data_IF_151079322661
#
_entry.id   IF_151079322661
#
_cell.length_a   1.000
_cell.length_b   1.000
_cell.length_c   1.000
_cell.angle_alpha   90.00
_cell.angle_beta   90.00
_cell.angle_gamma   90.00
#
_symmetry.space_group_name_H-M   'P 1'
#
loop_
_entity.id
_entity.type
_entity.pdbx_description
1 polymer ?
#
# COMPACT_ATOMS: atom_id res chain seq x y z
N UNK A 1 -13.54 -23.06 71.25
CA UNK A 1 -11.89 -22.09 70.53
C UNK A 1 -11.94 -22.79 69.23
N UNK A 2 -12.51 -22.02 68.18
CA UNK A 2 -12.34 -21.09 67.39
C UNK A 2 -12.23 -21.71 65.94
N UNK A 3 -13.10 -22.00 65.41
CA UNK A 3 -12.90 -22.22 63.99
C UNK A 3 -12.06 -21.49 63.18
N UNK A 4 -10.74 -21.42 62.59
CA UNK A 4 -10.66 -20.33 61.35
C UNK A 4 -10.74 -20.30 59.95
N UNK A 5 -12.46 -19.58 59.46
CA UNK A 5 -12.53 -19.54 58.11
C UNK A 5 -11.49 -18.80 57.39
N UNK A 6 -11.07 -19.44 56.85
CA UNK A 6 -10.66 -19.19 55.35
C UNK A 6 -10.86 -18.61 54.77
N UNK A 7 -10.93 -17.05 54.14
CA UNK A 7 -11.32 -16.57 53.03
C UNK A 7 -10.95 -16.70 51.95
N UNK A 8 -11.07 -17.55 50.96
CA UNK A 8 -10.77 -17.71 49.81
C UNK A 8 -11.27 -16.45 48.36
N UNK A 9 -10.49 -15.61 48.60
CA UNK A 9 -10.47 -14.12 47.57
C UNK A 9 -9.87 -14.85 46.37
N UNK A 10 -11.15 -14.94 45.68
CA UNK A 10 -10.97 -15.10 44.39
C UNK A 10 -11.11 -13.96 43.28
N UNK A 11 -9.24 -13.52 43.10
CA UNK A 11 -9.47 -12.66 42.04
C UNK A 11 -9.80 -12.86 40.79
N UNK A 12 -10.76 -11.92 40.77
CA UNK A 12 -11.58 -12.14 39.36
C UNK A 12 -9.91 -11.15 38.70
N UNK A 13 -9.45 -11.41 37.39
CA UNK A 13 -8.21 -10.99 36.73
C UNK A 13 -9.42 -10.54 35.04
N UNK A 14 -10.33 -9.41 35.54
CA UNK A 14 -10.64 -8.81 34.35
C UNK A 14 -9.69 -8.40 33.07
N UNK A 15 -9.45 -8.93 32.27
CA UNK A 15 -8.72 -8.68 31.18
C UNK A 15 -9.39 -7.35 30.22
N UNK A 16 -9.18 -6.45 30.24
CA UNK A 16 -9.87 -5.39 29.61
C UNK A 16 -9.27 -5.67 28.14
N UNK A 17 -10.07 -6.16 27.30
CA UNK A 17 -9.39 -5.80 26.33
C UNK A 17 -9.76 -4.38 25.89
N UNK A 18 -8.88 -3.07 25.51
CA UNK A 18 -8.68 -2.49 25.10
C UNK A 18 -9.22 -2.52 23.55
N UNK A 19 -10.53 -2.50 23.02
CA UNK A 19 -10.76 -2.56 21.85
C UNK A 19 -10.94 -1.18 21.59
N UNK A 20 -10.05 -0.48 20.31
CA UNK A 20 -10.09 0.66 19.62
C UNK A 20 -11.42 0.04 18.53
N UNK A 21 -12.78 0.57 18.80
CA UNK A 21 -13.37 0.22 18.17
C UNK A 21 -13.43 1.56 16.47
N UNK A 22 -12.14 1.22 15.67
CA UNK A 22 -12.48 1.92 14.56
C UNK A 22 -13.33 1.21 14.04
N UNK A 23 -14.01 2.11 13.12
CA UNK A 23 -15.02 1.36 12.22
C UNK A 23 -14.44 0.03 11.25
N UNK A 24 -15.14 -0.85 11.20
CA UNK A 24 -14.67 -1.82 10.57
C UNK A 24 -15.06 -1.31 9.25
N UNK A 25 -14.07 -0.74 8.57
CA UNK A 25 -13.96 -0.32 6.80
C UNK A 25 -13.62 -1.95 6.13
N UNK A 26 -14.15 -1.94 4.76
CA UNK A 26 -13.31 -3.26 4.44
C UNK A 26 -11.34 -3.16 4.30
N UNK A 27 -11.27 -4.13 4.49
CA UNK A 27 -9.71 -4.53 4.77
C UNK A 27 -8.91 -4.45 3.63
N UNK A 28 -7.37 -3.82 3.75
CA UNK A 28 -7.02 -3.01 2.25
C UNK A 28 -6.60 -3.84 2.02
N UNK A 29 -6.51 -3.76 0.22
CA UNK A 29 -6.35 -4.51 -0.90
C UNK A 29 -5.05 -4.40 -1.02
N UNK A 30 -4.22 -5.04 -1.13
CA UNK A 30 -3.01 -5.28 -1.49
C UNK A 30 -2.78 -5.31 -2.79
N UNK A 31 -1.84 -4.78 -3.76
CA UNK A 31 -1.30 -5.16 -4.94
C UNK A 31 -0.18 -5.88 -4.77
N UNK A 32 0.43 -7.57 -5.54
CA UNK A 32 1.26 -8.04 -5.44
C UNK A 32 1.51 -8.71 -6.84
N UNK A 33 3.15 -8.61 -6.74
CA UNK A 33 3.59 -9.24 -7.95
C UNK A 33 4.41 -10.49 -7.85
N UNK A 34 4.10 -11.47 -8.14
CA UNK A 34 4.83 -13.05 -7.60
C UNK A 34 6.49 -13.18 -8.73
N UNK A 35 7.00 -14.30 -7.82
CA UNK A 35 8.24 -14.80 -9.13
C UNK A 35 8.23 -15.06 -9.86
N UNK A 36 6.70 -15.57 -10.12
CA UNK A 36 6.59 -16.39 -11.09
C UNK A 36 5.87 -14.87 -12.47
N UNK A 37 5.74 -13.72 -12.02
CA UNK A 37 5.46 -13.12 -12.99
C UNK A 37 4.25 -12.66 -12.83
N UNK A 38 3.17 -13.21 -11.91
CA UNK A 38 1.50 -12.61 -11.91
C UNK A 38 1.79 -11.74 -11.55
N UNK A 39 0.27 -11.02 -11.49
CA UNK A 39 -0.05 -9.71 -10.76
C UNK A 39 -1.26 -10.05 -10.21
N UNK A 40 -1.75 -9.86 -8.98
CA UNK A 40 -2.69 -9.62 -8.24
C UNK A 40 -3.21 -9.20 -7.03
N UNK A 41 -4.26 -9.18 -6.23
CA UNK A 41 -4.82 -8.55 -5.48
C UNK A 41 -4.65 -9.16 -4.11
N UNK A 42 -4.36 -9.08 -2.66
CA UNK A 42 -4.42 -9.69 -2.05
C UNK A 42 -4.84 -9.20 -0.29
N UNK A 43 -6.01 -9.50 0.03
CA UNK A 43 -6.98 -8.88 1.47
C UNK A 43 -6.13 -9.46 2.17
N UNK A 44 -5.26 -8.38 3.66
CA UNK A 44 -4.53 -8.03 4.19
C UNK A 44 -4.69 -8.93 5.39
N UNK A 45 -6.31 -9.40 5.50
CA UNK A 45 -6.92 -9.83 6.74
C UNK A 45 -7.10 -10.88 6.67
N UNK A 46 -7.41 -11.41 5.31
CA UNK A 46 -7.82 -12.88 4.80
C UNK A 46 -6.81 -13.60 4.67
N UNK A 47 -6.35 -12.89 3.30
CA UNK A 47 -5.17 -13.16 2.30
C UNK A 47 -5.55 -13.94 1.22
N UNK A 48 -6.71 -13.88 1.31
CA UNK A 48 -7.65 -14.19 -0.06
C UNK A 48 -7.10 -13.40 -1.60
N UNK A 49 -6.98 -14.10 -2.12
CA UNK A 49 -6.18 -13.65 -3.74
C UNK A 49 -7.13 -13.76 -4.68
N UNK A 50 -7.12 -12.76 -5.63
CA UNK A 50 -7.82 -12.59 -6.73
C UNK A 50 -6.19 -12.23 -7.60
N UNK A 51 -6.49 -13.32 -8.63
CA UNK A 51 -5.05 -12.89 -9.48
C UNK A 51 -5.89 -12.49 -10.78
N UNK A 52 -5.24 -11.34 -11.43
CA UNK A 52 -4.76 -10.97 -12.45
C UNK A 52 -4.81 -11.13 -13.37
N UNK A 53 -3.59 -11.10 -13.26
CA UNK A 53 -2.82 -11.99 -14.70
C UNK A 53 -1.20 -12.28 -14.73
N UNK A 54 -0.56 -12.28 -15.85
CA UNK A 54 0.74 -12.61 -16.18
C UNK A 54 1.55 -11.21 -16.40
N UNK A 55 2.06 -10.70 -16.11
CA UNK A 55 3.18 -9.54 -16.49
C UNK A 55 3.91 -9.60 -17.93
N UNK A 56 4.02 -10.70 -18.18
CA UNK A 56 5.26 -11.17 -19.84
C UNK A 56 6.60 -10.96 -19.33
N UNK A 57 7.01 -9.86 -18.31
CA UNK A 57 8.04 -9.53 -17.91
C UNK A 57 8.76 -9.93 -16.30
N UNK A 58 9.47 -9.80 -15.69
CA UNK A 58 10.18 -10.34 -14.47
C UNK A 58 10.40 -8.97 -13.89
N UNK A 59 9.51 -8.51 -13.77
CA UNK A 59 9.45 -7.08 -12.59
C UNK A 59 10.71 -7.38 -11.26
N UNK A 60 11.20 -6.26 -10.38
CA UNK A 60 11.54 -7.02 -9.41
C UNK A 60 10.74 -5.97 -8.17
N UNK A 61 9.89 -4.80 -8.63
CA UNK A 61 9.15 -3.79 -7.83
C UNK A 61 7.71 -3.10 -8.34
N UNK A 62 7.22 -2.89 -8.24
CA UNK A 62 5.98 -2.11 -8.51
C UNK A 62 5.47 -1.01 -7.25
N UNK A 63 4.52 0.12 -7.94
CA UNK A 63 4.74 1.37 -7.18
C UNK A 63 3.32 2.17 -7.97
N UNK A 64 1.99 2.61 -7.28
CA UNK A 64 1.19 3.77 -7.64
C UNK A 64 1.62 4.75 -7.73
N UNK A 65 1.62 5.96 -8.71
CA UNK A 65 1.44 7.26 -9.17
C UNK A 65 0.47 7.62 -7.98
N UNK A 66 0.25 9.41 -7.94
CA UNK A 66 -1.09 9.88 -7.27
C UNK A 66 -1.75 9.89 -8.06
N UNK A 67 -2.24 9.59 -9.04
CA UNK A 67 -3.06 9.37 -10.65
C UNK A 67 -3.65 7.93 -10.26
N UNK A 68 -3.31 6.58 -9.41
CA UNK A 68 -3.48 5.63 -9.67
C UNK A 68 -2.88 4.54 -11.06
N UNK A 69 -2.00 5.20 -11.29
CA UNK A 69 -1.28 4.48 -12.28
C UNK A 69 -0.15 3.41 -11.95
N UNK A 70 -0.19 2.32 -12.66
CA UNK A 70 0.77 1.36 -11.90
C UNK A 70 1.62 1.21 -12.79
N UNK A 71 3.28 1.80 -12.16
CA UNK A 71 4.65 1.41 -12.38
C UNK A 71 5.29 0.09 -12.43
N UNK A 72 6.14 -0.28 -12.70
CA UNK A 72 7.20 -1.42 -12.05
C UNK A 72 8.88 -1.08 -12.98
N UNK A 73 9.96 -1.84 -11.92
CA UNK A 73 11.08 -1.62 -12.24
C UNK A 73 11.32 -3.55 -12.80
N UNK A 74 11.94 -3.90 -13.49
CA UNK A 74 12.89 -4.92 -13.24
C UNK A 74 14.60 -4.74 -12.80
N UNK A 75 15.11 -5.26 -12.87
CA UNK A 75 16.38 -5.08 -12.24
C UNK A 75 16.86 -4.10 -13.07
N UNK A 76 16.98 -3.77 -14.76
CA UNK A 76 17.44 -2.73 -15.26
C UNK A 76 16.53 -1.60 -16.27
N UNK A 77 15.35 -2.01 -16.04
CA UNK A 77 14.02 -1.80 -16.99
C UNK A 77 12.86 -0.93 -16.12
N UNK A 78 12.35 -0.08 -16.85
CA UNK A 78 11.10 0.56 -16.15
C UNK A 78 10.06 0.62 -16.83
N UNK A 79 8.44 0.46 -16.36
CA UNK A 79 7.64 -0.60 -17.32
C UNK A 79 6.00 0.86 -16.52
N UNK A 80 5.49 1.00 -16.83
CA UNK A 80 4.07 0.85 -16.73
C UNK A 80 3.17 -0.45 -16.90
N UNK A 81 2.22 -0.70 -16.24
CA UNK A 81 1.24 -1.65 -15.93
C UNK A 81 -0.48 -1.36 -15.87
N UNK A 82 -0.64 -2.30 -16.94
CA UNK A 82 -2.20 -2.42 -16.93
C UNK A 82 -2.64 -3.19 -15.84
N UNK A 83 -3.48 -2.32 -14.75
CA UNK A 83 -3.80 -2.96 -13.53
C UNK A 83 -5.01 -4.24 -13.81
N UNK A 84 -5.71 -3.89 -14.88
CA UNK A 84 -7.27 -4.08 -15.33
C UNK A 84 -6.68 -6.16 -16.22
N UNK A 85 -5.69 -5.68 -16.66
CA UNK A 85 -4.51 -7.21 -17.75
C UNK A 85 -3.65 -7.57 -17.47
N UNK A 86 -2.74 -7.03 -16.74
CA UNK A 86 -1.22 -7.63 -16.31
C UNK A 86 -0.09 -7.19 -17.46
N UNK A 87 -1.10 -6.26 -18.67
CA UNK A 87 -0.20 -5.72 -19.85
C UNK A 87 0.93 -4.94 -19.57
N UNK A 88 2.15 -5.19 -19.63
CA UNK A 88 3.47 -4.14 -18.92
C UNK A 88 3.58 -3.55 -20.41
N UNK A 89 4.22 -2.41 -20.55
CA UNK A 89 4.76 -1.38 -21.53
C UNK A 89 6.07 -0.93 -20.97
N UNK A 90 6.83 -1.08 -22.18
CA UNK A 90 8.61 -0.74 -21.24
C UNK A 90 8.43 0.77 -21.97
N UNK A 91 9.04 1.44 -20.67
CA UNK A 91 9.20 3.21 -20.77
C UNK A 91 10.48 3.45 -21.36
N UNK A 92 11.73 2.42 -20.50
CA UNK A 92 13.40 3.10 -20.92
C UNK A 92 14.21 2.37 -19.72
N UNK A 93 15.37 2.28 -19.87
CA UNK A 93 16.38 1.72 -19.20
C UNK A 93 16.72 2.94 -17.77
N UNK A 94 16.77 2.29 -16.41
CA UNK A 94 16.97 2.96 -15.56
C UNK A 94 18.26 3.57 -15.24
N UNK A 95 19.22 2.42 -15.00
CA UNK A 95 20.59 2.58 -14.78
C UNK A 95 21.15 2.44 -13.64
N UNK A 96 20.21 2.36 -12.68
CA UNK A 96 20.18 2.05 -10.94
C UNK A 96 20.91 0.13 -11.20
N UNK A 97 21.60 -0.12 -10.23
CA UNK A 97 22.72 -1.02 -10.48
C UNK A 97 21.51 -2.06 -9.07
N UNK A 98 21.04 -3.42 -10.06
CA UNK A 98 20.16 -4.18 -10.06
C UNK A 98 18.55 -3.35 -8.88
N UNK A 99 17.78 -2.99 -9.69
CA UNK A 99 17.10 -1.83 -8.82
C UNK A 99 15.56 -3.22 -8.44
N UNK A 100 15.04 -3.01 -7.13
CA UNK A 100 14.24 -3.97 -6.56
C UNK A 100 13.70 -2.84 -5.51
N UNK A 101 13.22 -1.75 -5.75
CA UNK A 101 12.60 -0.71 -4.97
C UNK A 101 11.90 0.18 -5.47
N UNK A 102 10.43 -0.14 -5.47
CA UNK A 102 10.11 1.64 -5.87
C UNK A 102 9.16 2.03 -5.13
N UNK A 103 9.18 3.14 -5.20
CA UNK A 103 8.00 4.32 -4.32
C UNK A 103 7.21 5.69 -5.23
N UNK A 104 6.53 5.85 -5.12
CA UNK A 104 5.56 7.00 -5.27
C UNK A 104 5.32 8.27 -4.12
N UNK A 105 6.14 9.45 -4.04
CA UNK A 105 6.47 10.26 -2.61
C UNK A 105 4.30 11.06 -3.61
N UNK A 106 3.60 11.68 -2.34
CA UNK A 106 2.40 12.25 -2.60
C UNK A 106 2.24 13.52 -3.56
N UNK A 107 3.98 13.40 -3.93
CA UNK A 107 4.00 14.98 -4.56
C UNK A 107 4.41 14.75 -6.26
N UNK A 108 4.41 12.98 -6.42
CA UNK A 108 4.14 12.75 -7.66
C UNK A 108 6.13 12.36 -8.05
N UNK A 109 7.09 12.59 -6.92
CA UNK A 109 8.52 11.66 -7.19
C UNK A 109 8.70 10.53 -7.46
N UNK A 110 9.18 9.94 -7.95
CA UNK A 110 9.45 8.18 -7.83
C UNK A 110 10.89 8.06 -7.24
N UNK A 111 10.98 7.28 -6.05
CA UNK A 111 11.97 7.05 -5.58
C UNK A 111 12.37 5.41 -6.23
N UNK A 112 13.41 5.34 -6.14
CA UNK A 112 14.15 4.09 -6.59
C UNK A 112 15.54 3.42 -5.68
N UNK A 113 15.85 2.67 -5.30
CA UNK A 113 17.34 1.92 -4.88
C UNK A 113 17.80 0.17 -5.67
N UNK A 114 18.90 -0.21 -4.95
CA UNK A 114 18.99 -1.20 -5.78
C UNK A 114 19.79 -2.29 -4.54
N UNK A 115 19.94 -3.30 -5.07
CA UNK A 115 20.62 -4.38 -4.57
C UNK A 115 22.15 -4.31 -4.33
N UNK A 116 22.82 -3.77 -5.39
CA UNK A 116 24.43 -3.81 -5.42
C UNK A 116 24.38 -1.98 -5.82
N UNK A 117 24.15 -1.90 -4.69
CA UNK A 117 24.47 -0.01 -4.41
C UNK A 117 23.79 0.19 -3.13
N UNK A 118 24.06 1.29 -2.69
CA UNK A 118 23.75 2.25 -1.35
C UNK A 118 23.19 3.50 -1.91
N UNK A 119 23.01 3.65 -3.10
CA UNK A 119 22.51 5.10 -3.50
C UNK A 119 20.92 5.00 -3.49
N UNK A 120 20.07 6.32 -3.18
CA UNK A 120 18.91 6.58 -3.34
C UNK A 120 18.80 7.21 -4.71
N UNK A 121 17.89 6.74 -5.46
CA UNK A 121 17.60 7.37 -7.16
C UNK A 121 16.37 8.07 -6.87
N UNK A 122 15.83 9.02 -8.40
CA UNK A 122 14.62 9.34 -8.46
C UNK A 122 14.59 8.78 -10.04
N UNK A 123 13.32 8.22 -10.64
CA UNK A 123 13.42 7.82 -11.95
C UNK A 123 12.31 9.24 -12.41
N UNK A 124 12.96 9.43 -13.73
CA UNK A 124 11.88 10.01 -14.92
C UNK A 124 10.66 8.94 -15.19
N UNK A 125 9.54 9.43 -14.84
CA UNK A 125 8.69 8.72 -15.47
C UNK A 125 8.12 8.74 -16.75
N UNK A 126 8.92 9.36 -17.47
CA UNK A 126 8.32 9.58 -18.97
C UNK A 126 9.65 8.72 -19.61
N UNK A 127 11.05 8.95 -19.32
CA UNK A 127 11.70 8.66 -20.02
C UNK A 127 12.60 6.82 -19.01
N UNK A 128 12.34 6.90 -18.09
CA UNK A 128 13.10 5.63 -17.13
C UNK A 128 14.30 6.02 -16.81
N UNK A 129 14.48 7.12 -17.31
CA UNK A 129 16.13 7.58 -16.31
C UNK A 129 16.20 7.89 -15.15
N UNK A 130 17.09 7.45 -14.43
CA UNK A 130 17.63 7.17 -13.05
C UNK A 130 18.50 8.39 -12.85
N UNK A 131 17.96 9.53 -11.64
CA UNK A 131 18.86 10.65 -11.06
C UNK A 131 19.41 10.04 -9.62
N UNK A 132 20.58 9.94 -9.40
CA UNK A 132 21.32 9.38 -7.92
C UNK A 132 21.30 10.79 -7.17
N UNK A 133 20.26 10.25 -5.69
CA UNK A 133 20.17 11.46 -4.44
C UNK A 133 21.38 11.59 -3.94
N UNK A 134 22.04 10.20 -3.96
CA UNK A 134 23.23 10.28 -3.10
C UNK A 134 23.18 8.97 -2.17
N UNK A 135 24.38 8.55 -1.78
CA UNK A 135 24.68 7.59 -0.67
C UNK A 135 24.02 7.93 0.26
N UNK A 136 22.87 6.37 0.69
CA UNK A 136 22.35 6.32 1.91
C UNK A 136 22.93 5.52 2.67
N UNK A 137 24.03 4.95 2.67
CA UNK A 137 24.56 3.88 3.67
C UNK A 137 24.04 2.48 3.41
N UNK A 138 22.73 1.88 3.01
CA UNK A 138 22.21 1.36 3.11
C UNK A 138 21.71 0.45 1.71
N UNK A 139 21.70 -1.18 1.07
CA UNK A 139 21.62 -1.16 0.17
C UNK A 139 20.04 -2.17 -0.05
N UNK A 140 19.31 -2.09 -1.12
CA UNK A 140 17.70 -2.31 -1.38
C UNK A 140 17.94 -3.70 -1.15
N UNK A 141 16.83 -4.28 -0.42
CA UNK A 141 16.74 -5.54 0.40
C UNK A 141 15.13 -6.13 -0.84
N UNK A 142 14.57 -5.31 -1.27
CA UNK A 142 13.44 -5.43 -1.99
C UNK A 142 12.03 -4.18 -2.51
N UNK A 143 11.79 -3.24 -1.38
CA UNK A 143 11.25 -2.15 -1.62
C UNK A 143 11.07 -0.52 -0.46
N UNK A 144 10.87 -0.20 -1.24
CA UNK A 144 10.62 1.76 -0.49
C UNK A 144 9.06 1.74 -0.11
N UNK A 145 8.96 2.45 1.12
CA UNK A 145 7.70 3.15 1.93
C UNK A 145 7.68 4.15 1.79
N UNK A 146 6.69 5.29 1.53
CA UNK A 146 6.87 6.12 2.91
C UNK A 146 5.36 5.84 3.92
N UNK A 147 5.81 6.10 5.00
CA UNK A 147 4.52 6.03 6.06
C UNK A 147 4.45 6.75 7.10
N UNK A 148 3.68 7.96 7.39
CA UNK A 148 3.56 8.71 8.03
C UNK A 148 4.38 10.51 7.87
N UNK A 149 4.86 10.28 6.69
CA UNK A 149 5.70 11.39 6.15
C UNK A 149 7.07 10.98 6.04
N UNK A 150 7.46 9.81 6.77
CA UNK A 150 8.90 9.39 6.63
C UNK A 150 9.34 8.19 5.78
N UNK A 151 10.53 8.09 4.87
CA UNK A 151 10.53 6.96 4.07
C UNK A 151 11.38 5.99 4.96
N UNK A 152 10.88 4.95 3.79
CA UNK A 152 11.52 3.65 4.62
C UNK A 152 11.96 2.30 3.75
N UNK A 153 12.85 1.85 4.27
CA UNK A 153 12.98 0.93 3.33
C UNK A 153 13.81 -0.62 4.01
N UNK A 154 12.76 -1.37 3.50
CA UNK A 154 13.39 -2.88 3.49
C UNK A 154 15.07 -3.03 3.16
N UNK A 155 15.50 -3.50 4.10
CA UNK A 155 17.50 -3.60 3.75
C UNK A 155 17.63 -4.93 3.09
N UNK A 156 18.71 -5.39 2.32
CA UNK A 156 19.24 -6.60 2.29
C UNK A 156 19.76 -7.10 3.36
N UNK A 157 19.31 -6.33 4.47
CA UNK A 157 19.85 -6.75 6.19
C UNK A 157 18.65 -7.33 6.47
N UNK A 158 17.84 -7.44 6.24
CA UNK A 158 16.26 -7.62 6.59
C UNK A 158 15.93 -6.70 7.94
N UNK A 159 16.23 -5.81 7.76
CA UNK A 159 15.86 -4.17 8.89
C UNK A 159 15.01 -3.49 7.91
N UNK A 160 14.41 -2.68 8.88
CA UNK A 160 13.61 -1.64 8.31
C UNK A 160 14.65 -0.43 8.84
N UNK A 161 14.68 0.67 7.70
CA UNK A 161 15.68 1.66 7.58
C UNK A 161 15.18 2.75 7.69
N UNK A 162 15.14 3.68 8.18
CA UNK A 162 14.80 4.98 8.05
C UNK A 162 15.48 6.09 7.29
N UNK A 163 14.69 6.55 6.02
CA UNK A 163 15.74 6.98 5.17
C UNK A 163 15.38 8.68 5.25
N UNK A 164 16.54 9.94 5.88
CA UNK A 164 16.39 11.03 6.28
C UNK A 164 16.59 11.86 4.74
N UNK A 165 15.61 11.58 3.94
CA UNK A 165 15.86 12.65 2.45
C UNK A 165 15.99 13.80 2.70
N UNK A 166 15.88 14.92 4.20
CA UNK A 166 16.69 16.13 3.92
C UNK A 166 18.49 15.92 3.76
N UNK A 167 19.05 14.83 4.57
CA UNK A 167 20.27 14.85 4.55
C UNK A 167 20.41 13.03 4.54
N UNK A 168 20.79 13.01 3.81
CA UNK A 168 21.13 11.08 3.49
C UNK A 168 22.23 10.48 4.22
N UNK A 169 23.04 10.79 4.61
CA UNK A 169 23.70 11.04 5.70
C UNK A 169 23.80 10.52 7.23
N UNK A 170 22.39 10.80 7.57
CA UNK A 170 21.55 10.88 8.92
C UNK A 170 21.10 9.87 8.41
N UNK A 171 20.80 8.69 7.52
CA UNK A 171 19.88 7.70 7.35
C UNK A 171 20.90 6.38 8.57
N UNK A 172 19.06 6.08 9.32
CA UNK A 172 19.86 5.10 10.35
C UNK A 172 18.83 3.58 10.02
N UNK A 173 19.18 2.67 10.88
CA UNK A 173 18.49 1.34 10.61
C UNK A 173 18.04 1.45 12.23
N UNK A 174 16.11 1.08 11.83
CA UNK A 174 15.10 1.06 12.90
C UNK A 174 15.73 -0.15 14.24
N UNK A 175 15.49 -1.29 12.88
CA UNK A 175 15.54 -2.70 13.36
C UNK A 175 15.58 -3.65 12.64
N UNK A 176 15.62 -5.14 13.11
CA UNK A 176 15.10 -6.32 12.43
C UNK A 176 13.73 -6.77 12.56
N UNK A 177 13.95 -7.05 11.30
CA UNK A 177 12.14 -7.51 10.21
C UNK A 177 12.16 -9.11 11.59
N UNK A 178 12.79 -9.20 12.02
CA UNK A 178 13.22 -10.80 12.81
C UNK A 178 12.23 -11.77 11.61
N UNK A 179 12.13 -11.69 10.68
CA UNK A 179 11.78 -12.55 9.40
C UNK A 179 12.89 -12.17 7.71
N UNK A 180 13.00 -13.16 7.58
CA UNK A 180 13.98 -13.04 6.26
C UNK A 180 13.20 -12.79 5.23
N UNK A 181 13.78 -11.72 3.75
CA UNK A 181 13.48 -11.55 2.69
C UNK A 181 12.23 -11.24 2.90
N UNK A 182 12.04 -9.71 3.76
CA UNK A 182 10.96 -9.30 3.48
C UNK A 182 10.81 -8.06 2.19
N UNK A 183 10.27 -8.14 0.89
CA UNK A 183 10.62 -7.98 -0.47
C UNK A 183 9.16 -6.77 -0.74
N UNK A 184 8.54 -6.93 0.01
CA UNK A 184 7.23 -6.06 0.12
C UNK A 184 7.58 -4.93 0.70
N UNK A 185 7.34 -3.59 0.88
CA UNK A 185 6.61 -2.78 2.23
C UNK A 185 6.28 -1.41 1.50
N UNK A 186 4.70 -1.47 1.45
CA UNK A 186 3.94 -0.55 1.72
C UNK A 186 2.75 0.21 3.05
N UNK A 187 2.47 1.24 2.65
CA UNK A 187 0.96 1.51 3.68
C UNK A 187 0.07 1.46 3.12
N UNK A 188 -0.94 0.80 3.93
CA UNK A 188 -2.51 0.69 3.48
C UNK A 188 -3.21 1.77 4.46
N UNK A 189 -4.15 1.88 3.07
CA UNK A 189 -5.51 2.73 3.60
C UNK A 189 -5.67 2.85 5.23
N UNK A 190 -5.78 1.53 5.79
CA UNK A 190 -6.07 2.14 7.07
C UNK A 190 -4.73 2.72 8.31
N UNK A 191 -3.74 3.23 7.38
CA UNK A 191 -2.52 3.93 8.14
C UNK A 191 -1.67 2.54 8.80
N UNK A 192 -1.31 1.48 8.45
CA UNK A 192 -0.68 0.68 8.88
C UNK A 192 0.35 0.47 7.74
N UNK A 193 1.92 -0.23 8.21
CA UNK A 193 3.38 -0.61 7.15
C UNK A 193 2.78 -1.77 7.26
N UNK A 194 2.36 -2.22 5.86
CA UNK A 194 2.70 -3.49 6.03
C UNK A 194 4.22 -3.96 5.05
N UNK A 195 4.64 -5.64 5.52
CA UNK A 195 5.94 -5.68 4.73
C UNK A 195 5.10 -7.25 4.56
N UNK A 196 6.19 -7.50 3.42
CA UNK A 196 5.47 -9.31 2.64
C UNK A 196 7.17 -9.93 2.61
N UNK A 197 7.20 -10.89 2.96
CA UNK A 197 8.15 -11.73 3.01
C UNK A 197 7.39 -13.37 2.82
N UNK A 198 8.19 -14.03 1.32
CA UNK A 198 7.70 -15.04 0.70
C UNK A 198 5.80 -14.78 0.56
N UNK A 199 5.24 -15.29 1.35
CA UNK A 199 3.90 -15.45 1.24
C UNK A 199 3.01 -14.98 2.48
N UNK A 200 3.69 -14.37 3.10
CA UNK A 200 3.56 -14.17 4.75
C UNK A 200 3.20 -12.35 4.51
N UNK A 201 2.36 -11.60 5.20
CA UNK A 201 1.90 -10.55 5.15
C UNK A 201 2.03 -9.63 6.77
N UNK A 202 2.72 -9.08 6.54
CA UNK A 202 2.90 -8.89 8.51
C UNK A 202 2.41 -6.97 8.68
N UNK A 203 2.37 -6.68 9.40
CA UNK A 203 2.42 -5.36 10.19
C UNK A 203 3.51 -4.80 10.65
N UNK A 204 3.96 -3.98 10.23
CA UNK A 204 5.83 -3.34 10.61
C UNK A 204 5.62 -2.80 11.79
N UNK A 205 6.12 -2.36 12.59
CA UNK A 205 6.90 -1.83 13.66
C UNK A 205 7.56 -0.72 13.12
N UNK A 206 7.02 0.43 13.15
CA UNK A 206 8.13 1.13 13.16
C UNK A 206 9.13 1.89 13.86
N UNK A 207 8.75 1.22 15.04
CA UNK A 207 9.96 2.44 16.51
C UNK A 207 10.86 1.24 16.64
N UNK A 208 10.54 0.03 15.80
CA UNK A 208 11.36 -1.02 16.64
C UNK A 208 12.24 -2.28 14.93
N UNK A 209 11.01 -2.12 13.65
CA UNK A 209 11.35 -2.98 12.87
C UNK A 209 10.55 -3.89 12.73
N UNK A 210 9.83 -4.52 13.61
CA UNK A 210 9.41 -5.85 14.16
C UNK A 210 8.55 -6.17 12.87
N UNK A 211 8.34 -7.55 12.72
CA UNK A 211 7.09 -7.60 11.40
C UNK A 211 6.39 -8.82 12.68
N UNK A 212 4.79 -8.48 12.00
CA UNK A 212 3.68 -8.99 13.71
C UNK A 212 2.71 -9.39 12.77
N UNK A 213 1.95 -10.29 13.35
CA UNK A 213 0.56 -10.29 13.04
C UNK A 213 0.64 -11.81 11.51
N UNK A 214 1.37 -12.40 11.26
CA UNK A 214 1.26 -12.93 9.89
C UNK A 214 0.20 -13.35 9.14
N UNK A 215 -0.26 -12.85 8.21
CA UNK A 215 -1.00 -13.34 7.39
C UNK A 215 -0.77 -14.39 6.77
N UNK A 216 -1.43 -15.17 5.79
CA UNK A 216 -0.66 -16.14 4.76
C UNK A 216 -1.68 -16.19 3.75
N UNK A 217 -0.97 -16.12 2.36
CA UNK A 217 -1.93 -16.25 1.26
C UNK A 217 -1.29 -17.33 0.53
N UNK A 218 -0.53 -18.28 1.16
CA UNK A 218 -0.17 -19.09 0.20
C UNK A 218 -1.06 -20.62 -0.51
N UNK A 219 -0.76 -20.70 -1.37
CA UNK A 219 -1.83 -21.72 -2.07
C UNK A 219 -3.15 -21.19 -2.86
N UNK A 220 -3.63 -20.13 -3.33
CA UNK A 220 -4.25 -19.27 -3.82
C UNK A 220 -4.16 -18.40 -5.31
N UNK A 221 -3.10 -19.26 -5.78
CA UNK A 221 -2.77 -18.32 -7.00
C UNK A 221 -1.61 -17.80 -7.06
N UNK A 222 -0.74 -16.79 -6.25
CA UNK A 222 -0.02 -15.91 -6.22
C UNK A 222 1.44 -16.71 -5.58
N UNK A 223 2.36 -16.97 -6.27
CA UNK A 223 3.81 -17.78 -4.89
C UNK A 223 4.36 -16.65 -4.41
N UNK A 224 5.59 -17.00 -4.08
CA UNK A 224 6.48 -15.76 -3.33
C UNK A 224 6.25 -14.34 -4.35
N UNK A 225 5.78 -13.45 -3.14
CA UNK A 225 6.21 -11.95 -3.53
C UNK A 225 6.96 -11.86 -3.81
N UNK A 226 7.39 -10.81 -4.84
CA UNK A 226 8.81 -10.09 -5.18
C UNK A 226 8.70 -8.52 -4.76
N UNK A 227 7.61 -7.76 -4.93
CA UNK A 227 7.00 -6.88 -4.69
C UNK A 227 6.01 -6.04 -4.21
N UNK A 228 5.02 -5.15 -3.41
CA UNK A 228 3.78 -5.18 -3.26
C UNK A 228 3.83 -3.49 -3.52
N UNK A 229 2.28 -2.94 -3.49
CA UNK A 229 1.79 -1.63 -3.01
C UNK A 229 0.40 -1.68 -2.69
N UNK A 230 0.11 -0.23 -2.62
CA UNK A 230 -1.22 0.07 -2.44
C UNK A 230 -1.62 0.53 -3.02
N UNK A 231 -3.27 1.09 -3.79
CA UNK A 231 -3.63 1.64 -4.59
C UNK A 231 -3.87 3.65 -3.64
N UNK A 232 -3.76 3.53 -2.56
CA UNK A 232 -3.93 4.54 -2.16
C UNK A 232 -2.46 4.82 -1.80
N UNK A 233 -1.82 4.55 -1.57
CA UNK A 233 -0.11 4.74 -0.75
C UNK A 233 0.00 6.23 -1.71
N UNK A 234 0.27 6.38 -2.53
CA UNK A 234 0.85 7.82 -3.26
C UNK A 234 -0.07 9.10 -3.24
N UNK A 235 -1.35 8.34 -2.99
CA UNK A 235 -2.78 9.65 -2.38
C UNK A 235 -3.55 9.22 -3.65
N UNK A 236 -3.40 8.52 -4.40
CA UNK A 236 -4.74 8.24 -5.32
C UNK A 236 -6.18 7.99 -4.68
N UNK A 237 -6.98 8.50 -5.33
CA UNK A 237 -8.52 7.88 -4.65
C UNK A 237 -9.31 7.44 -5.99
N UNK A 238 -9.97 6.48 -5.03
CA UNK A 238 -11.02 5.51 -6.05
C UNK A 238 -11.93 6.33 -6.56
N UNK A 239 -11.67 6.51 -8.44
CA UNK A 239 -13.26 7.21 -8.94
C UNK A 239 -14.65 7.67 -8.30
N UNK A 240 -14.97 8.38 -7.76
CA UNK A 240 -15.81 8.42 -6.77
C UNK A 240 -17.19 8.12 -7.85
N UNK A 241 -17.62 6.47 -7.87
CA UNK A 241 -18.66 6.22 -8.80
C UNK A 241 -19.66 7.54 -9.13
N UNK A 242 -20.15 8.24 -10.75
CA UNK A 242 -20.67 8.90 -10.73
C UNK A 242 -21.88 8.85 -9.94
N UNK A 243 -22.05 10.14 -8.99
CA UNK A 243 -23.53 10.59 -8.11
C UNK A 243 -24.65 10.18 -9.34
N UNK A 244 -25.62 9.76 -9.22
CA UNK A 244 -26.85 9.01 -10.10
C UNK A 244 -27.30 10.18 -9.83
N UNK A 245 -27.38 11.01 -11.27
CA UNK A 245 -27.67 12.31 -11.21
C UNK A 245 -29.49 11.78 -11.43
N UNK A 246 -30.38 12.22 -10.33
CA UNK A 246 -31.32 11.79 -10.62
C UNK A 246 -32.41 12.39 -12.10
N UNK A 247 -32.61 10.95 -12.11
CA UNK A 247 -33.16 11.24 -13.63
C UNK A 247 -34.55 12.55 -13.93
N UNK A 248 -34.11 13.21 -14.94
CA UNK A 248 -35.00 14.06 -14.86
C UNK A 248 -36.29 14.62 -14.46
N UNK A 249 -37.45 13.64 -14.84
CA UNK A 249 -38.67 13.09 -14.08
C UNK A 249 -39.08 13.73 -13.31
N UNK A 250 -38.12 13.55 -11.54
CA UNK A 250 -37.94 14.10 -10.74
C UNK A 250 -38.38 15.72 -10.48
N UNK A 251 -37.57 16.30 -11.43
CA UNK A 251 -37.91 17.64 -11.10
C UNK A 251 -38.93 17.99 -11.96
N UNK A 252 -39.95 17.44 -12.76
CA UNK A 252 -40.48 17.80 -13.94
C UNK A 252 -42.21 17.75 -12.70
N UNK A 253 -41.66 16.47 -11.59
CA UNK A 253 -43.21 16.62 -10.92
C UNK A 253 -43.20 17.86 -10.07
N UNK A 254 -42.33 18.15 -9.60
CA UNK A 254 -42.26 19.50 -8.59
C UNK A 254 -43.12 20.97 -9.79
N UNK A 255 -42.73 20.53 -10.43
CA UNK A 255 -43.18 21.64 -11.52
C UNK A 255 -44.74 21.71 -11.98
N UNK A 256 -45.24 20.92 -11.96
CA UNK A 256 -47.04 20.84 -12.00
C UNK A 256 -47.33 20.94 -11.04
N UNK A 257 -46.86 20.84 -9.98
CA UNK A 257 -47.53 20.82 -8.19
C UNK A 257 -47.81 22.24 -8.30
N UNK A 258 -46.67 23.40 -8.22
CA UNK A 258 -46.89 24.39 -8.06
C UNK A 258 -47.91 25.39 -9.32
N UNK A 259 -47.98 24.66 -10.39
CA UNK A 259 -48.86 25.37 -11.91
C UNK A 259 -50.14 25.01 -11.85
N UNK A 260 -50.39 24.51 -10.84
CA UNK A 260 -51.93 23.36 -10.46
C UNK A 260 -53.08 24.21 -9.19
N UNK A 261 -51.96 24.93 -8.58
CA UNK A 261 -52.58 25.88 -7.34
C UNK A 261 -52.45 27.44 -7.73
N UNK A 262 -52.50 27.71 -8.96
CA UNK A 262 -52.31 29.28 -9.08
C UNK A 262 -53.43 29.67 -10.20
N UNK A 263 -55.01 28.97 -10.14
CA UNK A 263 -55.41 29.29 -11.06
C UNK A 263 -56.96 28.76 -10.59
N UNK A 264 -57.23 29.84 -9.47
CA UNK A 264 -59.14 29.40 -9.00
C UNK A 264 -58.75 31.19 -8.15
N UNK A 265 -58.82 32.71 -8.64
CA UNK A 265 -59.24 33.50 -8.09
C UNK A 265 -59.37 34.77 -8.65
N UNK A 266 -60.64 35.10 -10.23
CA UNK A 266 -61.07 36.13 -10.00
C UNK A 266 -62.83 35.84 -9.80
N UNK A 267 -63.70 36.13 -9.02
CA UNK A 267 -65.01 36.19 -8.80
C UNK A 267 -65.17 37.52 -9.27
N UNK A 268 -66.08 37.92 -10.14
CA UNK A 268 -67.09 39.09 -10.54
C UNK A 268 -67.27 39.77 -8.97
N UNK A 269 -67.42 41.33 -9.12
CA UNK A 269 -68.56 42.34 -9.00
C UNK A 269 -67.87 43.93 -9.31
#
# INVERSE_FOLDING_TARGET
MTVKMCRLVMLLVLTAALGVGGKLGAAPIMYVHDSQGNLGTVNVQTGDVDVIGNLGVTLTDIAFDPSGNLFGVSFNSFYSVNVSTAETNFIGFHGINAANALVFGLDGTLYSAGNLTTNLFTIDVNTGAATSLGNMGFSSGGDLAFHEGELYLASSASTLVNIDLSDLSNTVEVGPFGVANVYGLATGDDGVLYGVGGTQIFAVDTATGAALNPVDFSGQGLGTAWGQSFFTEAGATPDPTPVPVPAPWTLMLLGFVLLLGARSRRVKH
#
